data_IF_879141117756
#
_entry.id   IF_879141117756
#
_cell.length_a   1.000
_cell.length_b   1.000
_cell.length_c   1.000
_cell.angle_alpha   90.00
_cell.angle_beta   90.00
_cell.angle_gamma   90.00
#
_symmetry.space_group_name_H-M   'P 1'
#
loop_
_entity.id
_entity.type
_entity.pdbx_description
1 polymer ?
#
# COMPACT_ATOMS: atom_id res chain seq x y z
N UNK A 1 5.62 -1.79 40.73
CA UNK A 1 4.93 -2.46 39.26
C UNK A 1 5.97 -2.54 38.20
N UNK A 2 5.52 -2.86 37.10
CA UNK A 2 6.30 -3.59 36.04
C UNK A 2 6.94 -2.19 35.37
N UNK A 3 6.29 -1.39 35.28
CA UNK A 3 6.24 -0.07 34.32
C UNK A 3 7.84 0.53 34.73
N UNK A 4 7.93 0.05 36.04
CA UNK A 4 9.30 1.05 36.75
C UNK A 4 10.66 0.25 36.88
N UNK A 5 10.35 -1.28 36.61
CA UNK A 5 11.48 -2.11 36.51
C UNK A 5 11.99 -2.15 35.16
N UNK A 6 13.64 -1.97 34.97
CA UNK A 6 14.41 -2.49 33.94
C UNK A 6 14.09 -1.59 32.70
N UNK A 7 13.99 0.04 33.13
CA UNK A 7 13.85 1.00 32.07
C UNK A 7 14.73 0.62 30.99
N UNK A 8 16.05 0.84 31.38
CA UNK A 8 17.15 0.14 30.51
C UNK A 8 17.40 -0.71 29.60
N UNK A 9 16.69 -1.40 29.84
CA UNK A 9 15.36 -2.88 29.27
C UNK A 9 14.88 -2.64 27.99
N UNK A 10 13.55 -1.61 28.38
CA UNK A 10 12.47 -1.09 27.51
C UNK A 10 13.61 -0.16 26.68
N UNK A 11 14.35 0.09 26.84
CA UNK A 11 14.99 0.96 25.50
C UNK A 11 15.88 0.54 24.95
N UNK A 12 16.33 -0.97 25.10
CA UNK A 12 17.28 -1.88 24.90
C UNK A 12 16.42 -2.31 23.53
N UNK A 13 15.11 -2.91 24.14
CA UNK A 13 13.92 -3.46 22.97
C UNK A 13 13.45 -2.53 22.01
N UNK A 14 13.11 -1.06 22.40
CA UNK A 14 12.66 0.01 21.55
C UNK A 14 13.46 0.27 20.68
N UNK A 15 14.99 0.42 20.79
CA UNK A 15 15.79 1.08 19.86
C UNK A 15 15.81 -0.01 19.17
N UNK A 16 16.46 -1.25 19.33
CA UNK A 16 16.30 -2.69 18.24
C UNK A 16 15.01 -2.95 17.54
N UNK A 17 13.90 -2.75 18.23
CA UNK A 17 12.88 -2.30 17.31
C UNK A 17 12.92 -1.27 16.13
N UNK A 18 12.99 -0.29 16.82
CA UNK A 18 12.66 0.79 15.46
C UNK A 18 14.18 0.86 14.68
N UNK A 19 15.46 0.15 15.08
CA UNK A 19 16.42 -0.12 14.13
C UNK A 19 15.94 -1.27 12.66
N UNK A 20 15.35 -2.22 13.41
CA UNK A 20 14.77 -3.27 12.19
C UNK A 20 13.93 -2.78 11.72
N UNK A 21 13.14 -1.90 12.17
CA UNK A 21 12.04 -1.50 11.49
C UNK A 21 12.15 -0.29 10.55
N UNK A 22 13.05 0.17 10.60
CA UNK A 22 13.89 0.80 9.79
C UNK A 22 14.11 -0.22 8.15
N UNK A 23 14.77 -0.82 8.45
CA UNK A 23 15.60 -1.48 7.41
C UNK A 23 14.03 -2.72 6.67
N UNK A 24 13.37 -3.04 7.57
CA UNK A 24 12.50 -3.62 6.98
C UNK A 24 11.74 -2.65 6.01
N UNK A 25 11.20 -1.65 6.67
CA UNK A 25 10.01 -0.55 6.13
C UNK A 25 10.96 -0.25 4.40
N UNK A 26 12.27 0.38 4.23
CA UNK A 26 13.14 0.70 3.72
C UNK A 26 12.69 -0.24 2.04
N UNK A 27 13.14 -2.09 2.88
CA UNK A 27 12.96 -2.86 2.01
C UNK A 27 11.86 -2.97 1.29
N UNK A 28 10.77 -2.77 2.51
CA UNK A 28 9.29 -2.98 1.46
C UNK A 28 8.89 -2.05 0.60
N UNK A 29 9.58 -0.78 1.23
CA UNK A 29 9.72 0.17 0.03
C UNK A 29 10.01 0.41 -1.39
N UNK A 30 11.09 -0.34 -1.24
CA UNK A 30 11.74 -0.94 -2.31
C UNK A 30 11.13 -1.97 -3.57
N UNK A 31 10.76 -2.82 -2.66
CA UNK A 31 9.86 -4.23 -3.59
C UNK A 31 8.75 -3.17 -3.95
N UNK A 32 7.92 -2.25 -3.49
CA UNK A 32 6.60 -1.45 -3.83
C UNK A 32 7.06 -1.04 -5.15
N UNK A 33 8.12 0.09 -4.73
CA UNK A 33 8.54 0.83 -5.95
C UNK A 33 9.20 -0.11 -7.44
N UNK A 34 9.32 -1.04 -7.02
CA UNK A 34 9.68 -1.96 -8.40
C UNK A 34 8.92 -2.50 -8.54
N UNK A 35 7.97 -3.19 -7.76
CA UNK A 35 6.89 -3.92 -8.49
C UNK A 35 6.19 -2.75 -9.45
N UNK A 36 6.30 -1.62 -8.84
CA UNK A 36 5.18 -0.80 -9.51
C UNK A 36 6.36 -0.18 -11.26
N UNK A 37 7.08 0.43 -10.80
CA UNK A 37 8.23 0.01 -12.40
C UNK A 37 7.76 -0.63 -13.47
N UNK A 38 8.05 -1.93 -12.81
CA UNK A 38 7.64 -3.15 -13.74
C UNK A 38 6.29 -3.14 -14.09
N UNK A 39 5.58 -2.83 -13.92
CA UNK A 39 3.92 -2.87 -13.67
C UNK A 39 3.79 -1.52 -15.01
N UNK A 40 4.33 -0.86 -14.42
CA UNK A 40 4.40 0.25 -15.50
C UNK A 40 4.38 0.43 -17.08
N UNK A 41 5.87 -0.17 -16.59
CA UNK A 41 6.61 -0.58 -18.09
C UNK A 41 6.07 -1.60 -19.07
N UNK A 42 5.62 -2.59 -18.09
CA UNK A 42 4.47 -3.71 -18.97
C UNK A 42 3.33 -2.86 -20.00
N UNK A 43 2.89 -2.05 -18.85
CA UNK A 43 1.57 -1.52 -19.39
C UNK A 43 2.02 -0.79 -20.62
N UNK A 44 3.26 -0.12 -20.42
CA UNK A 44 3.36 0.76 -21.57
C UNK A 44 3.73 0.30 -23.05
N UNK A 45 4.59 -0.82 -22.46
CA UNK A 45 5.09 -1.69 -23.63
C UNK A 45 3.52 -2.43 -24.82
N UNK A 46 2.43 -2.54 -24.05
CA UNK A 46 1.18 -3.43 -24.30
C UNK A 46 0.22 -2.75 -24.09
N UNK A 47 0.01 -1.42 -25.09
CA UNK A 47 -1.56 -0.54 -25.02
C UNK A 47 -2.63 -1.05 -25.61
N UNK A 48 -2.33 -2.29 -26.37
CA UNK A 48 -3.06 -3.03 -27.02
C UNK A 48 -3.91 -3.83 -25.83
N UNK A 49 -3.87 -4.54 -25.01
CA UNK A 49 -4.22 -5.17 -24.05
C UNK A 49 -4.95 -4.24 -22.66
N UNK A 50 -4.55 -3.07 -22.72
CA UNK A 50 -4.93 -1.61 -21.64
C UNK A 50 -5.75 -0.97 -22.75
N UNK A 51 -6.59 -1.24 -23.19
CA UNK A 51 -7.46 0.08 -23.57
C UNK A 51 -7.74 1.20 -22.82
N UNK A 52 -8.11 2.58 -22.91
CA UNK A 52 -8.34 3.17 -22.23
C UNK A 52 -9.63 3.14 -22.25
N UNK A 53 -10.74 3.01 -21.66
CA UNK A 53 -11.95 2.91 -21.66
C UNK A 53 -13.07 4.54 -21.45
N UNK A 54 -13.56 4.54 -22.08
CA UNK A 54 -14.60 5.85 -22.22
C UNK A 54 -14.90 6.05 -20.96
N UNK A 55 -15.13 6.81 -19.74
CA UNK A 55 -15.47 7.22 -18.59
C UNK A 55 -17.04 7.92 -18.82
N UNK A 56 -18.11 7.11 -18.81
CA UNK A 56 -19.19 7.26 -18.59
C UNK A 56 -19.56 7.87 -17.51
N UNK A 57 -20.55 9.12 -17.72
CA UNK A 57 -20.65 9.61 -16.30
C UNK A 57 -22.25 9.22 -15.52
N UNK A 58 -22.58 9.06 -14.33
CA UNK A 58 -23.97 8.63 -13.84
C UNK A 58 -25.00 8.89 -14.27
N UNK A 59 -24.75 10.23 -15.36
CA UNK A 59 -26.03 10.72 -16.17
C UNK A 59 -26.35 10.04 -17.33
N UNK A 60 -25.34 9.28 -18.18
CA UNK A 60 -25.18 7.91 -18.82
C UNK A 60 -25.87 6.26 -18.59
N UNK A 61 -25.15 6.16 -16.98
CA UNK A 61 -26.01 5.10 -16.67
C UNK A 61 -26.34 5.03 -15.31
N UNK A 62 -27.60 4.69 -16.33
CA UNK A 62 -28.64 4.71 -14.93
C UNK A 62 -29.25 3.38 -13.84
N UNK A 63 -28.50 3.15 -12.79
CA UNK A 63 -28.62 2.03 -12.54
C UNK A 63 -30.03 1.90 -11.64
N UNK A 64 -30.15 0.36 -11.79
CA UNK A 64 -31.60 0.07 -10.92
C UNK A 64 -31.66 0.69 -9.44
N UNK A 65 -32.21 1.18 -8.85
CA UNK A 65 -32.54 1.23 -7.74
C UNK A 65 -33.27 0.63 -7.09
N UNK A 66 -32.86 -0.47 -6.10
CA UNK A 66 -33.80 -1.19 -5.20
C UNK A 66 -33.71 -1.08 -3.64
N UNK A 67 -34.84 -0.67 -3.15
CA UNK A 67 -34.97 0.30 -1.90
C UNK A 67 -35.20 -1.11 -0.93
N UNK A 68 -34.62 -0.60 -0.17
CA UNK A 68 -34.55 -1.14 1.38
C UNK A 68 -35.66 -1.24 1.68
N UNK A 69 -36.85 -2.39 2.23
CA UNK A 69 -38.12 -2.64 2.57
C UNK A 69 -38.01 -3.38 4.54
#
# INVERSE_FOLDING_TARGET
PPHIAGVHRQLLYTTVGWYLGYYLSKRADYNCAKRDRDLMEYIRHHPEDFKEKDKKTLAEVLEDFHPIR
#
